data_IF_365761671315
#
_entry.id   IF_365761671315
#
_cell.length_a   1.000
_cell.length_b   1.000
_cell.length_c   1.000
_cell.angle_alpha   90.00
_cell.angle_beta   90.00
_cell.angle_gamma   90.00
#
_symmetry.space_group_name_H-M   'P 1'
#
loop_
_entity.id
_entity.type
_entity.pdbx_description
1 polymer ?
#
# COMPACT_ATOMS: atom_id res chain seq x y z
N UNK A 1 -40.44 -8.02 14.15
CA UNK A 1 -40.18 -8.28 13.11
C UNK A 1 -39.61 -7.41 12.14
N UNK A 2 -38.03 -7.29 12.12
CA UNK A 2 -37.50 -5.65 11.46
C UNK A 2 -37.15 -6.22 9.94
N UNK A 3 -37.88 -5.61 9.29
CA UNK A 3 -36.95 -5.79 7.82
C UNK A 3 -35.95 -4.95 7.29
N UNK A 4 -34.85 -5.49 7.02
CA UNK A 4 -33.72 -4.51 6.57
C UNK A 4 -33.70 -3.74 5.40
N UNK A 5 -33.59 -2.72 5.29
CA UNK A 5 -34.26 -2.19 3.88
C UNK A 5 -32.78 -2.40 2.94
N UNK A 6 -33.02 -3.23 1.75
CA UNK A 6 -31.72 -3.33 0.69
C UNK A 6 -30.95 -2.12 0.01
N UNK A 7 -29.75 -2.42 0.30
CA UNK A 7 -28.87 -1.31 -0.23
C UNK A 7 -28.69 -1.68 -1.65
N UNK A 8 -29.39 -1.51 -2.91
CA UNK A 8 -29.18 -1.92 -3.93
C UNK A 8 -27.78 -1.66 -4.30
N UNK A 9 -26.50 -2.85 -4.72
CA UNK A 9 -25.28 -2.73 -5.34
C UNK A 9 -25.37 -1.56 -6.82
N UNK A 10 -24.98 -0.58 -6.42
CA UNK A 10 -24.23 0.26 -7.91
C UNK A 10 -23.51 0.03 -8.76
N UNK A 11 -23.60 -1.24 -9.74
CA UNK A 11 -22.13 -1.48 -10.22
C UNK A 11 -21.58 -0.47 -10.88
N UNK A 12 -20.37 -0.32 -10.99
CA UNK A 12 -19.38 0.81 -11.45
C UNK A 12 -19.08 0.92 -12.71
N UNK A 13 -19.66 -0.15 -13.58
CA UNK A 13 -18.82 -0.56 -15.38
C UNK A 13 -20.19 0.17 -16.16
N UNK A 14 -21.17 0.56 -15.61
CA UNK A 14 -21.98 1.01 -16.59
C UNK A 14 -22.36 2.59 -16.74
N UNK A 15 -22.32 3.29 -17.63
CA UNK A 15 -22.30 4.24 -18.24
C UNK A 15 -23.61 5.03 -17.25
N UNK A 16 -23.62 6.67 -17.11
CA UNK A 16 -24.53 7.33 -16.62
C UNK A 16 -25.72 8.02 -17.49
N UNK A 17 -26.19 6.69 -18.58
CA UNK A 17 -27.31 7.13 -19.35
C UNK A 17 -28.79 7.31 -18.37
N UNK A 18 -29.12 6.19 -17.22
CA UNK A 18 -29.76 5.91 -16.61
C UNK A 18 -30.17 6.02 -15.31
N UNK A 19 -29.47 7.20 -14.50
CA UNK A 19 -29.79 7.55 -13.35
C UNK A 19 -30.46 8.97 -12.95
N UNK A 20 -31.73 8.66 -12.56
CA UNK A 20 -33.12 10.08 -12.21
C UNK A 20 -31.98 10.12 -10.72
N UNK A 21 -31.79 11.63 -10.90
CA UNK A 21 -31.13 12.56 -9.50
C UNK A 21 -32.18 11.73 -8.17
N UNK A 22 -31.70 11.69 -7.23
CA UNK A 22 -32.39 11.17 -5.78
C UNK A 22 -32.56 13.17 -5.19
N UNK A 23 -33.90 13.01 -5.32
CA UNK A 23 -34.51 14.09 -5.11
C UNK A 23 -34.78 13.95 -3.34
N UNK A 24 -33.87 14.87 -2.83
CA UNK A 24 -33.98 14.60 -1.23
C UNK A 24 -35.53 15.43 -0.60
N UNK A 25 -35.83 15.15 -0.62
CA UNK A 25 -37.27 15.45 0.27
C UNK A 25 -37.35 15.31 1.55
N UNK A 26 -37.13 16.15 2.62
CA UNK A 26 -37.80 15.76 3.80
C UNK A 26 -36.76 14.80 4.78
N UNK A 27 -35.98 15.98 4.92
CA UNK A 27 -35.20 15.69 6.67
C UNK A 27 -35.46 17.14 7.31
N UNK A 28 -36.76 17.25 7.90
CA UNK A 28 -37.22 18.40 9.26
C UNK A 28 -36.86 17.68 10.20
N UNK A 29 -36.00 18.30 10.73
CA UNK A 29 -36.30 18.40 12.39
C UNK A 29 -35.22 17.62 13.34
N UNK A 30 -33.87 17.60 13.65
CA UNK A 30 -33.19 17.96 14.99
C UNK A 30 -31.91 18.54 15.20
N UNK A 31 -31.72 19.18 16.12
CA UNK A 31 -30.19 20.16 16.40
C UNK A 31 -29.44 19.23 16.93
N UNK A 32 -28.22 19.24 16.12
CA UNK A 32 -26.99 19.67 17.19
C UNK A 32 -25.78 20.39 15.75
N UNK A 33 -25.49 21.13 15.84
CA UNK A 33 -24.43 22.28 15.50
C UNK A 33 -23.31 21.60 14.29
N UNK A 34 -23.63 21.92 12.99
CA UNK A 34 -23.15 21.51 12.46
C UNK A 34 -22.15 22.83 11.89
N UNK A 35 -20.88 23.07 11.91
CA UNK A 35 -20.18 24.22 11.02
C UNK A 35 -20.43 24.39 9.83
N UNK A 36 -20.65 25.89 9.65
CA UNK A 36 -21.36 25.77 7.98
C UNK A 36 -19.94 25.39 7.07
N UNK A 37 -20.63 24.72 6.03
CA UNK A 37 -19.91 23.96 4.99
C UNK A 37 -21.04 24.81 3.91
N UNK A 38 -20.00 25.68 2.92
CA UNK A 38 -20.52 26.57 2.12
C UNK A 38 -20.66 25.76 0.92
N UNK A 39 -21.57 25.21 0.21
CA UNK A 39 -22.17 24.78 -0.30
C UNK A 39 -22.39 25.53 -1.40
N UNK A 40 -21.74 25.76 -2.39
CA UNK A 40 -22.25 27.35 -3.51
C UNK A 40 -22.69 25.96 -4.69
N UNK A 41 -24.50 26.45 -5.29
CA UNK A 41 -25.13 25.60 -5.62
C UNK A 41 -25.07 26.66 -7.39
N UNK A 42 -24.49 25.30 -8.61
CA UNK A 42 -24.80 26.14 -9.67
C UNK A 42 -25.66 25.78 -10.42
N UNK A 43 -26.53 27.12 -10.75
CA UNK A 43 -27.58 27.40 -11.48
C UNK A 43 -27.97 26.22 -12.37
N UNK A 44 -29.47 25.62 -11.88
CA UNK A 44 -29.57 24.80 -13.10
C UNK A 44 -30.00 25.67 -14.17
N UNK A 45 -30.12 24.72 -14.78
CA UNK A 45 -30.37 25.13 -16.59
C UNK A 45 -32.15 25.08 -16.76
N UNK A 46 -32.59 25.66 -16.93
CA UNK A 46 -34.48 26.50 -17.07
C UNK A 46 -35.03 24.92 -17.84
N UNK A 47 -35.34 24.31 -17.10
CA UNK A 47 -36.87 23.37 -18.39
C UNK A 47 -37.56 24.12 -18.69
N UNK A 48 -38.19 24.18 -19.72
CA UNK A 48 -39.58 24.32 -20.25
C UNK A 48 -39.41 24.26 -21.61
N UNK A 49 -39.44 23.51 -22.63
CA UNK A 49 -40.49 23.20 -24.15
C UNK A 49 -40.95 21.92 -24.02
N UNK A 50 -42.77 21.69 -24.52
CA UNK A 50 -42.75 20.60 -24.68
C UNK A 50 -43.16 20.11 -25.95
N UNK A 51 -42.40 18.47 -25.65
CA UNK A 51 -41.82 18.22 -26.72
C UNK A 51 -43.25 17.12 -27.55
N UNK A 52 -43.31 17.43 -29.12
CA UNK A 52 -44.29 16.82 -29.28
C UNK A 52 -43.72 15.39 -30.09
N UNK A 53 -44.43 14.40 -30.02
CA UNK A 53 -43.90 13.24 -30.34
C UNK A 53 -43.90 13.22 -32.23
N UNK A 54 -43.17 13.48 -32.75
CA UNK A 54 -42.88 13.20 -34.74
C UNK A 54 -41.49 13.43 -35.21
N UNK A 55 -41.48 12.07 -35.52
CA UNK A 55 -39.47 12.03 -36.28
C UNK A 55 -38.85 11.55 -35.20
N UNK A 56 -38.86 10.07 -34.65
CA UNK A 56 -38.02 9.50 -34.28
C UNK A 56 -36.77 9.20 -35.56
N UNK A 57 -36.38 10.44 -35.50
CA UNK A 57 -35.28 9.62 -36.59
C UNK A 57 -34.63 8.46 -36.12
N UNK A 58 -34.19 7.16 -36.83
CA UNK A 58 -34.36 6.09 -36.37
C UNK A 58 -32.84 5.82 -36.25
N UNK A 59 -32.15 5.90 -35.03
CA UNK A 59 -30.86 5.92 -34.10
C UNK A 59 -30.16 4.78 -35.48
N UNK A 60 -28.84 5.63 -35.94
CA UNK A 60 -27.82 5.18 -36.63
C UNK A 60 -27.32 3.93 -35.80
N UNK A 61 -26.99 2.52 -36.10
CA UNK A 61 -26.55 1.65 -35.99
C UNK A 61 -24.97 2.08 -35.06
N UNK A 62 -24.85 1.37 -34.17
CA UNK A 62 -23.88 1.73 -33.32
C UNK A 62 -22.72 0.80 -33.79
N UNK A 63 -21.07 1.97 -33.96
CA UNK A 63 -20.25 1.94 -34.31
C UNK A 63 -19.80 -0.22 -34.39
N UNK A 64 -19.62 -0.73 -35.41
CA UNK A 64 -19.59 -2.35 -35.00
C UNK A 64 -18.10 -2.19 -34.12
N UNK A 65 -18.12 -3.11 -32.90
CA UNK A 65 -16.85 -3.56 -32.23
C UNK A 65 -15.86 -3.51 -33.09
N UNK A 66 -14.52 -3.15 -32.59
CA UNK A 66 -13.12 -3.21 -33.79
C UNK A 66 -12.78 -4.77 -33.59
N UNK A 67 -12.69 -5.27 -34.52
CA UNK A 67 -12.36 -6.48 -34.69
C UNK A 67 -11.14 -6.86 -33.15
N UNK A 68 -10.93 -7.49 -32.49
CA UNK A 68 -9.97 -8.21 -31.45
C UNK A 68 -8.83 -8.53 -32.42
N UNK A 69 -7.89 -7.49 -32.67
CA UNK A 69 -6.51 -7.74 -32.61
C UNK A 69 -5.57 -9.09 -31.41
N UNK A 70 -4.98 -9.84 -33.00
CA UNK A 70 -4.18 -11.04 -32.40
C UNK A 70 -3.00 -10.12 -31.73
N UNK A 71 -3.33 -9.98 -30.36
CA UNK A 71 -1.16 -9.76 -29.48
C UNK A 71 -0.48 -10.63 -29.73
N UNK A 72 0.42 -10.34 -30.18
CA UNK A 72 1.89 -11.32 -30.33
C UNK A 72 1.84 -11.43 -28.98
N UNK A 73 2.29 -13.08 -28.19
CA UNK A 73 2.66 -13.34 -27.21
C UNK A 73 4.13 -13.05 -26.55
N UNK A 74 4.67 -12.47 -27.41
CA UNK A 74 5.80 -11.82 -26.60
C UNK A 74 5.54 -10.14 -25.94
N UNK A 75 4.72 -9.70 -27.04
CA UNK A 75 4.14 -8.31 -26.20
C UNK A 75 3.18 -8.11 -24.65
N UNK A 76 2.50 -9.45 -25.07
CA UNK A 76 1.98 -10.14 -23.60
C UNK A 76 2.68 -10.52 -22.51
N UNK A 77 4.13 -10.77 -23.17
CA UNK A 77 4.47 -11.05 -22.35
C UNK A 77 5.54 -9.82 -21.42
N UNK A 78 6.23 -8.83 -22.33
CA UNK A 78 6.62 -7.66 -22.11
C UNK A 78 5.76 -6.62 -20.90
N UNK A 79 4.90 -6.88 -21.28
CA UNK A 79 3.43 -6.34 -20.73
C UNK A 79 3.68 -6.91 -19.07
N UNK A 80 2.97 -8.22 -18.95
CA UNK A 80 3.27 -9.12 -18.16
C UNK A 80 4.64 -9.01 -16.92
N UNK A 81 5.76 -8.47 -17.52
CA UNK A 81 6.79 -8.75 -16.76
C UNK A 81 7.48 -7.16 -17.05
N UNK A 82 6.29 -6.02 -15.99
CA UNK A 82 6.08 -5.13 -15.52
C UNK A 82 7.61 -5.37 -14.93
N UNK A 83 7.97 -3.70 -14.41
CA UNK A 83 8.98 -3.77 -13.80
C UNK A 83 8.81 -4.29 -11.97
N UNK A 84 7.59 -4.41 -11.13
CA UNK A 84 7.35 -4.60 -10.26
C UNK A 84 7.42 -6.13 -10.40
N UNK A 85 7.18 -6.72 -11.35
CA UNK A 85 7.22 -8.81 -11.47
C UNK A 85 9.08 -8.35 -11.39
N UNK A 86 10.06 -7.44 -12.31
CA UNK A 86 10.86 -8.01 -12.60
C UNK A 86 12.02 -7.54 -10.95
N UNK A 87 11.64 -6.91 -10.44
CA UNK A 87 12.08 -6.35 -8.93
C UNK A 87 11.36 -7.71 -8.50
N UNK A 88 10.89 -7.82 -7.69
CA UNK A 88 10.36 -9.21 -7.20
C UNK A 88 11.02 -10.58 -7.39
N UNK A 89 11.15 -10.54 -8.55
CA UNK A 89 12.23 -11.89 -9.09
C UNK A 89 13.15 -11.69 -8.72
N UNK A 90 13.94 -10.43 -9.17
CA UNK A 90 15.30 -10.66 -8.65
C UNK A 90 15.65 -10.75 -7.52
N UNK A 91 14.81 -10.05 -6.38
CA UNK A 91 14.80 -9.99 -4.68
C UNK A 91 14.74 -11.75 -4.27
N UNK A 92 13.74 -12.08 -4.95
CA UNK A 92 13.42 -13.23 -4.45
C UNK A 92 14.29 -14.85 -5.25
N UNK A 93 14.78 -14.44 -6.24
CA UNK A 93 16.05 -15.56 -6.57
C UNK A 93 17.15 -15.29 -5.51
N UNK A 94 17.55 -14.40 -5.65
CA UNK A 94 18.84 -13.85 -4.83
C UNK A 94 18.88 -14.55 -3.35
N UNK A 95 17.30 -13.87 -2.64
CA UNK A 95 17.16 -14.47 -1.55
C UNK A 95 17.35 -16.21 -1.26
N UNK A 96 16.37 -16.52 -2.04
CA UNK A 96 16.01 -18.20 -1.88
C UNK A 96 17.43 -19.19 -2.17
N UNK A 97 18.05 -18.27 -2.86
CA UNK A 97 19.63 -19.13 -3.26
C UNK A 97 20.30 -18.48 -1.93
N UNK A 98 20.39 -17.96 -1.33
CA UNK A 98 21.16 -17.50 -0.34
C UNK A 98 20.60 -19.17 0.87
N UNK A 99 19.42 -18.62 1.05
CA UNK A 99 18.69 -19.40 1.62
C UNK A 99 19.23 -20.75 1.45
N UNK A 100 19.32 -21.61 0.23
CA UNK A 100 19.42 -22.41 -0.59
C UNK A 100 20.91 -22.62 0.41
N UNK A 101 21.61 -22.06 -0.17
CA UNK A 101 23.22 -21.93 0.63
C UNK A 101 23.64 -21.94 1.95
N UNK A 102 22.45 -21.43 2.71
CA UNK A 102 22.39 -21.41 4.11
C UNK A 102 22.23 -22.58 4.76
N UNK A 103 21.04 -23.48 4.14
CA UNK A 103 20.31 -24.67 4.29
C UNK A 103 21.43 -25.98 4.29
N UNK A 104 22.11 -25.52 3.17
CA UNK A 104 23.39 -26.58 2.57
C UNK A 104 24.61 -26.71 3.97
N UNK A 105 24.63 -25.58 4.72
CA UNK A 105 25.79 -25.57 5.58
C UNK A 105 26.45 -24.64 4.29
N UNK A 106 26.62 -24.18 3.35
CA UNK A 106 27.90 -23.43 2.44
C UNK A 106 27.75 -21.98 2.64
N UNK A 107 27.15 -21.50 2.98
CA UNK A 107 26.93 -20.04 3.63
C UNK A 107 27.01 -20.15 5.34
N UNK A 108 28.43 -20.28 6.09
CA UNK A 108 28.42 -20.07 7.27
C UNK A 108 27.70 -18.95 8.17
N UNK A 109 28.00 -17.58 7.31
CA UNK A 109 27.29 -16.55 7.95
C UNK A 109 25.61 -16.76 7.82
N UNK A 110 25.40 -16.69 6.69
CA UNK A 110 23.90 -17.12 6.86
C UNK A 110 22.86 -17.96 7.51
N UNK A 111 23.97 -19.22 7.55
CA UNK A 111 23.65 -20.44 8.49
C UNK A 111 23.55 -19.87 10.04
N UNK A 112 24.42 -18.80 10.59
CA UNK A 112 24.49 -18.69 11.60
C UNK A 112 23.60 -17.62 12.50
N UNK A 113 23.67 -16.28 11.52
CA UNK A 113 22.93 -15.18 11.54
C UNK A 113 21.82 -15.37 10.44
N UNK A 114 20.56 -16.58 10.39
CA UNK A 114 19.03 -15.82 9.78
C UNK A 114 18.01 -15.00 10.16
N UNK A 115 18.53 -14.61 11.43
CA UNK A 115 17.76 -13.44 12.00
C UNK A 115 18.17 -12.41 11.36
N UNK A 116 18.88 -11.66 11.56
CA UNK A 116 20.21 -10.18 10.57
C UNK A 116 19.57 -10.79 9.32
N UNK A 117 19.53 -11.69 8.57
CA UNK A 117 19.04 -11.85 7.03
C UNK A 117 17.53 -11.64 7.15
N UNK A 118 16.63 -11.72 8.17
CA UNK A 118 15.45 -11.58 8.01
C UNK A 118 15.26 -10.38 7.98
N UNK A 119 15.66 -9.87 9.71
CA UNK A 119 15.61 -8.16 9.66
C UNK A 119 16.37 -7.40 8.68
N UNK A 120 16.51 -7.93 8.06
CA UNK A 120 17.55 -6.97 6.82
C UNK A 120 16.63 -6.72 5.73
N UNK A 121 15.91 -7.97 5.23
CA UNK A 121 14.92 -7.92 4.45
C UNK A 121 14.15 -7.12 5.14
N UNK A 122 13.05 -7.41 6.09
CA UNK A 122 12.05 -6.27 6.71
C UNK A 122 12.39 -5.23 6.36
N UNK A 123 13.71 -4.51 7.11
CA UNK A 123 14.30 -3.34 6.81
C UNK A 123 14.05 -2.66 5.47
N UNK A 124 14.38 -3.36 4.52
CA UNK A 124 14.58 -3.04 3.11
C UNK A 124 12.61 -3.05 2.57
N UNK A 125 12.02 -3.67 3.48
CA UNK A 125 10.88 -3.51 2.17
C UNK A 125 9.59 -2.56 3.17
N UNK A 126 10.25 -1.95 4.41
CA UNK A 126 9.30 -0.72 5.07
C UNK A 126 10.14 0.10 4.55
N UNK A 127 11.58 0.49 4.59
CA UNK A 127 12.10 1.53 3.68
C UNK A 127 11.64 1.72 2.36
N UNK A 128 11.45 0.87 1.57
CA UNK A 128 10.64 1.46 0.45
C UNK A 128 9.24 1.77 0.38
N UNK A 129 8.77 1.73 1.29
CA UNK A 129 7.52 2.25 1.30
C UNK A 129 7.74 3.70 2.16
N UNK A 130 8.55 3.84 2.73
CA UNK A 130 8.49 5.15 3.62
C UNK A 130 8.79 6.44 2.41
N UNK A 131 8.14 7.39 2.83
CA UNK A 131 6.97 8.67 1.82
C UNK A 131 8.70 9.69 1.53
N UNK A 132 9.43 9.50 3.05
CA UNK A 132 10.65 10.30 3.05
C UNK A 132 11.63 9.62 2.02
N UNK A 133 11.92 8.55 2.27
CA UNK A 133 12.81 7.65 1.41
C UNK A 133 12.41 8.08 -0.37
N UNK A 134 11.16 7.72 -0.37
CA UNK A 134 10.63 7.82 -1.43
C UNK A 134 11.34 9.35 -2.00
N UNK A 135 10.72 10.40 -1.31
CA UNK A 135 10.70 11.61 -1.87
C UNK A 135 12.44 12.05 -2.00
N UNK A 136 13.29 12.00 -1.04
CA UNK A 136 14.57 11.81 -1.58
C UNK A 136 15.27 11.10 -2.87
N UNK A 137 14.50 9.75 -3.00
CA UNK A 137 14.77 8.86 -4.55
C UNK A 137 14.32 9.71 -5.33
N UNK A 138 13.36 10.52 -5.68
CA UNK A 138 12.85 11.37 -6.76
C UNK A 138 13.83 12.21 -6.80
N UNK A 139 13.62 13.18 -5.50
CA UNK A 139 15.19 14.13 -5.56
C UNK A 139 16.37 13.97 -6.53
N UNK A 140 17.16 12.63 -6.16
CA UNK A 140 18.45 12.45 -6.28
C UNK A 140 18.12 12.12 -8.00
N UNK A 141 17.10 11.56 -8.06
CA UNK A 141 16.95 10.75 -9.98
C UNK A 141 16.70 12.12 -10.81
N UNK A 142 16.07 13.27 -10.02
CA UNK A 142 15.53 14.51 -10.79
C UNK A 142 16.86 15.22 -10.94
N UNK A 143 17.71 15.71 -10.04
CA UNK A 143 18.91 16.45 -9.82
C UNK A 143 19.74 15.54 -10.67
N UNK A 144 20.30 14.26 -10.36
CA UNK A 144 21.21 14.00 -11.67
C UNK A 144 21.13 13.50 -13.01
N UNK A 145 19.91 13.40 -13.04
CA UNK A 145 19.24 12.39 -14.42
C UNK A 145 18.64 13.37 -15.37
N UNK A 146 17.88 13.56 -14.86
CA UNK A 146 16.48 14.30 -15.48
C UNK A 146 16.81 15.60 -16.77
N UNK A 147 17.99 16.02 -17.03
CA UNK A 147 18.31 16.79 -18.14
C UNK A 147 19.18 16.25 -19.32
N UNK A 148 20.16 15.46 -18.78
CA UNK A 148 20.80 15.04 -19.91
C UNK A 148 21.12 13.55 -20.08
N UNK A 149 20.52 12.55 -19.74
CA UNK A 149 20.29 11.32 -19.75
C UNK A 149 19.46 11.00 -20.67
N UNK A 150 19.82 9.76 -21.69
CA UNK A 150 18.85 9.55 -22.59
C UNK A 150 17.68 8.61 -22.47
N UNK A 151 16.68 8.87 -23.23
CA UNK A 151 15.27 8.63 -22.71
C UNK A 151 15.24 7.54 -22.09
N UNK A 152 16.14 6.62 -22.44
CA UNK A 152 15.12 5.06 -22.04
C UNK A 152 15.84 5.00 -20.86
N UNK A 153 16.72 5.80 -20.41
CA UNK A 153 17.58 5.63 -18.57
C UNK A 153 16.19 6.46 -17.88
N UNK A 154 15.77 7.54 -18.37
CA UNK A 154 14.48 8.68 -17.32
C UNK A 154 13.46 7.51 -17.24
N UNK A 155 12.90 7.23 -18.79
CA UNK A 155 11.78 5.65 -18.61
C UNK A 155 12.06 4.55 -17.41
N UNK A 156 13.37 4.29 -17.58
CA UNK A 156 13.78 3.08 -16.32
C UNK A 156 13.80 3.88 -15.26
N UNK A 157 14.51 5.32 -15.06
CA UNK A 157 14.31 5.40 -13.35
C UNK A 157 13.08 5.56 -13.01
N UNK A 158 11.67 6.57 -13.73
CA UNK A 158 10.26 6.62 -13.39
C UNK A 158 9.68 5.16 -13.36
N UNK A 159 10.00 4.32 -14.07
CA UNK A 159 9.40 3.44 -14.04
C UNK A 159 10.06 2.23 -12.65
N UNK A 160 11.53 2.32 -12.38
CA UNK A 160 11.54 2.29 -11.15
C UNK A 160 11.08 2.57 -9.78
N UNK A 161 10.57 3.65 -10.14
CA UNK A 161 10.27 4.46 -8.36
C UNK A 161 8.70 4.44 -8.33
N UNK A 162 7.83 4.13 -9.44
CA UNK A 162 6.48 3.67 -9.72
C UNK A 162 6.28 2.30 -9.04
N UNK A 163 7.45 1.33 -9.72
CA UNK A 163 7.53 -0.16 -9.00
C UNK A 163 8.10 -0.59 -7.84
N UNK A 164 8.82 0.57 -6.84
CA UNK A 164 9.07 -0.41 -5.60
C UNK A 164 8.59 -1.14 -5.01
N UNK A 165 7.10 -1.37 -4.95
CA UNK A 165 6.69 -2.22 -4.30
C UNK A 165 6.64 -3.83 -4.39
N UNK A 166 7.06 -4.11 -6.03
CA UNK A 166 8.00 -5.39 -5.82
C UNK A 166 8.90 -5.69 -5.43
N UNK A 167 10.44 -4.54 -5.18
CA UNK A 167 10.82 -4.93 -4.10
C UNK A 167 10.72 -4.94 -2.74
N UNK A 168 9.30 -4.21 -2.06
CA UNK A 168 8.66 -4.33 -0.72
C UNK A 168 8.25 -6.17 -0.78
N UNK A 169 7.93 -6.38 -2.09
CA UNK A 169 7.25 -7.84 -1.30
C UNK A 169 8.01 -8.80 -1.88
N UNK A 170 8.96 -8.99 -2.53
CA UNK A 170 10.37 -9.93 -2.38
C UNK A 170 11.52 -9.44 -1.24
N UNK A 171 10.96 -8.61 -0.77
CA UNK A 171 12.03 -8.69 0.35
C UNK A 171 10.97 -9.50 1.76
N UNK A 172 9.34 -9.13 1.81
CA UNK A 172 8.40 -8.88 2.86
C UNK A 172 8.52 -10.89 3.19
N UNK A 173 8.11 -11.56 1.82
CA UNK A 173 8.39 -12.71 1.82
C UNK A 173 9.52 -13.70 1.82
N UNK A 174 10.90 -12.35 1.95
CA UNK A 174 12.05 -13.21 1.82
C UNK A 174 12.33 -13.30 3.23
N UNK A 175 12.09 -12.11 4.09
CA UNK A 175 12.09 -11.97 5.31
C UNK A 175 11.27 -13.08 6.37
N UNK A 176 9.98 -13.26 5.78
CA UNK A 176 9.43 -14.42 6.08
C UNK A 176 10.40 -15.74 6.27
N UNK A 177 10.92 -16.53 5.08
CA UNK A 177 11.09 -17.34 5.05
C UNK A 177 12.64 -17.25 5.91
N UNK A 178 13.54 -16.43 6.29
CA UNK A 178 14.69 -16.42 6.62
C UNK A 178 14.69 -16.18 8.22
N UNK A 179 12.93 -16.06 8.60
CA UNK A 179 12.55 -16.02 9.87
C UNK A 179 12.29 -17.36 10.55
N UNK A 180 11.54 -18.19 9.55
CA UNK A 180 11.43 -19.07 9.54
C UNK A 180 12.04 -20.31 9.47
N UNK A 181 13.55 -20.06 9.03
CA UNK A 181 14.74 -20.72 8.90
C UNK A 181 15.43 -20.54 10.41
N UNK A 182 15.34 -19.36 10.89
CA UNK A 182 15.70 -18.89 12.67
C UNK A 182 14.99 -19.42 13.49
N UNK A 183 13.69 -19.74 13.32
CA UNK A 183 12.89 -20.00 14.49
C UNK A 183 13.36 -21.63 14.11
N UNK A 184 13.09 -22.50 13.27
CA UNK A 184 13.54 -23.90 13.04
C UNK A 184 15.00 -24.02 13.56
N UNK A 185 16.15 -23.42 13.74
CA UNK A 185 17.35 -23.11 14.23
C UNK A 185 17.17 -23.13 15.47
N UNK A 186 16.42 -21.78 16.14
CA UNK A 186 16.13 -21.86 17.49
C UNK A 186 15.28 -23.55 17.98
N UNK A 187 14.15 -24.16 17.45
CA UNK A 187 13.88 -25.48 17.96
C UNK A 187 14.46 -26.35 17.57
N UNK A 188 15.54 -26.76 17.02
CA UNK A 188 16.79 -27.24 16.72
C UNK A 188 17.83 -27.47 17.97
N UNK A 189 17.96 -26.29 18.91
CA UNK A 189 18.64 -26.11 19.94
C UNK A 189 17.87 -25.07 21.19
N UNK A 190 16.53 -25.77 21.44
CA UNK A 190 15.12 -24.84 21.89
C UNK A 190 15.98 -25.35 23.19
N UNK A 191 17.28 -26.08 23.82
CA UNK A 191 17.70 -26.13 25.55
C UNK A 191 18.77 -25.05 25.34
N UNK A 192 18.66 -24.01 24.87
CA UNK A 192 19.93 -22.99 24.80
C UNK A 192 18.38 -21.64 24.46
N UNK A 193 17.00 -22.04 24.53
CA UNK A 193 15.88 -21.21 24.76
C UNK A 193 15.36 -21.55 25.72
N UNK A 194 14.40 -19.90 26.47
CA UNK A 194 13.79 -20.36 26.93
C UNK A 194 12.66 -20.93 26.05
N UNK A 195 11.15 -21.06 26.68
CA UNK A 195 9.60 -21.18 25.98
C UNK A 195 9.45 -19.64 25.43
N UNK A 196 9.25 -19.23 26.11
CA UNK A 196 8.57 -17.65 25.76
C UNK A 196 9.11 -17.01 24.44
N UNK A 197 10.54 -16.79 24.30
CA UNK A 197 10.82 -16.87 23.06
C UNK A 197 11.13 -17.56 21.82
N UNK A 198 10.72 -18.91 22.20
CA UNK A 198 10.15 -19.67 21.24
C UNK A 198 8.34 -19.81 20.74
N UNK A 199 8.17 -19.69 21.66
CA UNK A 199 6.28 -19.35 20.97
C UNK A 199 6.19 -18.03 20.55
N UNK A 200 7.16 -16.89 20.84
CA UNK A 200 7.34 -15.40 20.47
C UNK A 200 7.71 -15.38 19.40
N UNK A 201 8.88 -16.41 18.60
CA UNK A 201 9.11 -16.63 17.24
C UNK A 201 8.27 -17.07 16.50
N UNK A 202 7.37 -18.20 16.77
CA UNK A 202 6.36 -18.90 15.99
C UNK A 202 5.27 -18.16 15.91
N UNK A 203 4.74 -17.16 17.11
CA UNK A 203 3.65 -16.23 16.35
C UNK A 203 4.28 -15.03 15.61
N UNK A 204 5.04 -14.60 15.78
CA UNK A 204 5.35 -13.85 14.63
C UNK A 204 5.78 -14.25 13.56
N UNK A 205 6.29 -15.56 13.31
CA UNK A 205 6.19 -16.18 12.28
C UNK A 205 4.78 -15.96 10.86
N UNK A 206 3.50 -16.40 12.33
CA UNK A 206 2.27 -16.88 12.16
C UNK A 206 1.56 -15.97 11.01
N UNK A 207 1.78 -14.54 12.07
CA UNK A 207 1.07 -13.02 12.27
C UNK A 207 1.82 -12.60 10.88
N UNK A 208 3.05 -12.70 10.64
CA UNK A 208 3.86 -12.26 9.23
C UNK A 208 3.03 -12.82 7.95
N UNK A 209 3.03 -14.20 8.12
CA UNK A 209 2.41 -15.35 7.01
C UNK A 209 1.27 -15.07 7.15
N UNK A 210 -0.24 -14.70 7.60
CA UNK A 210 -1.70 -14.17 7.73
C UNK A 210 -1.15 -12.64 7.12
N UNK A 211 0.05 -11.92 7.52
CA UNK A 211 -0.39 -10.44 6.64
C UNK A 211 0.22 -10.60 5.05
N UNK A 212 0.81 -11.24 4.62
CA UNK A 212 1.52 -11.78 3.21
C UNK A 212 0.21 -12.59 2.52
N UNK A 213 -0.44 -13.80 3.39
CA UNK A 213 -2.06 -13.78 2.56
C UNK A 213 -2.60 -12.71 2.50
N UNK A 214 -3.03 -12.15 3.08
CA UNK A 214 -3.78 -10.62 2.66
C UNK A 214 -3.57 -9.76 2.43
N UNK A 215 -2.38 -9.69 1.99
CA UNK A 215 -1.46 -8.85 0.74
C UNK A 215 -1.78 -9.30 -0.63
N UNK A 216 -2.47 -10.47 -0.27
CA UNK A 216 -2.38 -11.53 -1.89
C UNK A 216 -3.77 -10.47 -2.67
N UNK A 217 -3.17 -10.43 -4.06
CA UNK A 217 -4.24 -9.90 -5.11
C UNK A 217 -5.69 -9.85 -4.81
N UNK A 218 -6.17 -10.81 -4.71
CA UNK A 218 -7.41 -11.89 -4.51
C UNK A 218 -8.17 -11.12 -3.07
N UNK A 219 -7.26 -11.30 -1.81
CA UNK A 219 -7.96 -10.44 -0.77
C UNK A 219 -7.95 -8.87 -0.80
N UNK A 220 -6.43 -8.31 -1.20
CA UNK A 220 -6.66 -6.74 -1.25
C UNK A 220 -7.42 -6.46 -2.30
N UNK A 221 -7.90 -6.81 -3.26
CA UNK A 221 -8.45 -5.81 -4.24
C UNK A 221 -10.02 -5.87 -3.65
N UNK A 222 -10.51 -7.13 -3.06
CA UNK A 222 -11.54 -7.30 -2.27
C UNK A 222 -11.88 -6.82 -1.22
N UNK A 223 -11.26 -6.44 -0.37
CA UNK A 223 -10.88 -6.01 1.15
C UNK A 223 -9.76 -4.95 1.28
N UNK A 224 -9.98 -4.42 0.75
CA UNK A 224 -8.33 -3.53 0.83
C UNK A 224 -8.20 -2.54 2.43
N UNK A 225 -9.48 -2.35 2.43
CA UNK A 225 -9.65 -1.64 4.01
C UNK A 225 -9.21 -2.20 5.16
N UNK A 226 -9.71 -3.72 4.87
CA UNK A 226 -9.38 -4.81 5.88
C UNK A 226 -8.74 -5.49 6.62
N UNK A 227 -7.82 -5.25 5.11
CA UNK A 227 -6.18 -5.64 4.75
C UNK A 227 -5.06 -4.66 5.60
N UNK A 228 -5.72 -3.35 5.23
CA UNK A 228 -4.67 -1.97 6.09
C UNK A 228 -5.06 -1.87 7.01
N UNK A 229 -6.23 -2.47 7.87
CA UNK A 229 -6.47 -2.21 9.37
C UNK A 229 -5.74 -3.27 10.10
N UNK A 230 -6.01 -4.99 9.57
CA UNK A 230 -5.55 -5.88 10.20
C UNK A 230 -3.94 -5.81 10.08
N UNK A 231 -3.00 -5.42 9.32
CA UNK A 231 -2.05 -5.38 9.06
C UNK A 231 -1.41 -4.31 10.12
N UNK A 232 -1.89 -3.03 10.15
CA UNK A 232 -1.61 -2.31 11.37
C UNK A 232 -2.02 -2.60 12.59
N UNK A 233 -2.72 -3.25 13.04
CA UNK A 233 -3.34 -3.92 14.61
C UNK A 233 -2.23 -4.85 14.48
N UNK A 234 -2.05 -5.91 13.76
CA UNK A 234 -0.46 -6.83 14.03
C UNK A 234 0.47 -5.87 13.73
N UNK A 235 1.09 -4.88 13.60
CA UNK A 235 2.33 -4.31 13.82
C UNK A 235 2.30 -3.69 15.57
N UNK A 236 0.76 -2.96 15.51
CA UNK A 236 1.05 -2.54 17.07
C UNK A 236 1.61 -3.60 18.04
N UNK A 237 0.42 -4.74 17.80
CA UNK A 237 -0.04 -5.68 18.59
C UNK A 237 1.73 -6.15 19.02
N UNK A 238 2.30 -6.70 18.14
CA UNK A 238 3.91 -7.04 17.64
C UNK A 238 4.64 -6.29 19.08
N UNK A 239 4.25 -4.83 18.38
CA UNK A 239 5.04 -4.09 19.08
C UNK A 239 4.65 -3.56 20.63
N UNK A 240 3.65 -4.12 21.27
CA UNK A 240 2.78 -3.62 22.28
C UNK A 240 3.36 -4.15 23.19
N UNK A 241 3.42 -5.86 23.04
CA UNK A 241 3.59 -6.83 24.40
C UNK A 241 5.03 -7.01 24.76
N UNK A 242 4.97 -5.98 26.07
CA UNK A 242 5.92 -6.64 27.32
C UNK A 242 6.16 -7.34 27.86
N UNK A 243 6.64 -8.96 27.87
CA UNK A 243 7.33 -10.32 28.66
C UNK A 243 8.07 -9.55 29.75
N UNK A 244 7.74 -8.92 30.76
CA UNK A 244 8.27 -8.47 31.58
C UNK A 244 7.63 -9.18 32.63
N UNK A 245 8.34 -10.33 32.79
CA UNK A 245 8.91 -10.90 34.11
C UNK A 245 9.41 -12.10 33.65
N UNK A 246 10.74 -12.72 34.31
CA UNK A 246 11.66 -11.51 34.66
C UNK A 246 13.12 -12.42 34.74
N UNK A 247 13.73 -11.85 34.08
CA UNK A 247 15.37 -11.45 34.30
C UNK A 247 16.26 -11.69 32.51
N UNK A 248 16.47 -10.21 32.18
CA UNK A 248 17.58 -10.16 31.31
C UNK A 248 18.49 -9.77 32.38
N UNK A 249 19.58 -10.85 32.93
CA UNK A 249 20.42 -10.18 33.82
C UNK A 249 21.95 -10.60 32.29
N UNK A 250 22.52 -9.40 32.16
CA UNK A 250 23.78 -8.92 31.03
C UNK A 250 23.43 -8.94 29.75
N UNK A 251 24.25 -7.40 29.49
CA UNK A 251 25.32 -7.00 28.69
C UNK A 251 24.38 -6.77 27.54
N UNK A 252 23.73 -4.95 27.84
CA UNK A 252 23.21 -4.01 27.15
C UNK A 252 24.57 -3.86 25.97
N UNK A 253 25.80 -3.81 26.16
CA UNK A 253 26.92 -3.65 25.62
C UNK A 253 26.49 -4.66 24.14
N UNK A 254 26.46 -5.77 24.35
CA UNK A 254 26.71 -7.20 23.47
C UNK A 254 25.61 -7.22 22.60
N UNK A 255 24.08 -6.37 22.93
CA UNK A 255 22.99 -6.62 22.39
C UNK A 255 23.16 -5.14 21.36
N UNK A 256 23.83 -3.99 21.74
CA UNK A 256 24.49 -2.82 20.78
C UNK A 256 24.95 -3.46 19.53
N UNK A 257 26.21 -4.63 19.95
CA UNK A 257 26.84 -4.90 19.09
C UNK A 257 26.28 -6.07 17.97
N UNK A 258 24.72 -6.32 18.29
CA UNK A 258 24.55 -7.14 17.39
C UNK A 258 23.55 -6.86 16.22
N UNK A 259 23.93 -7.34 15.25
CA UNK A 259 23.62 -6.42 13.60
C UNK A 259 21.91 -6.07 13.76
N UNK A 260 21.41 -7.11 14.38
CA UNK A 260 19.86 -6.96 14.99
C UNK A 260 19.17 -6.01 15.61
N UNK A 261 20.10 -5.79 16.15
CA UNK A 261 19.80 -4.58 17.16
C UNK A 261 18.99 -3.63 16.39
N UNK A 262 20.66 -3.43 15.57
CA UNK A 262 20.32 -1.76 14.94
C UNK A 262 19.59 -1.94 13.44
N UNK A 263 18.86 -3.48 12.92
CA UNK A 263 18.09 -3.04 12.26
C UNK A 263 16.68 -3.04 12.62
N UNK A 264 16.36 -3.65 14.12
CA UNK A 264 15.43 -3.00 14.73
C UNK A 264 15.02 -1.31 14.75
N UNK A 265 15.91 -1.08 15.25
CA UNK A 265 16.16 -0.16 15.45
C UNK A 265 15.95 1.59 13.94
N UNK A 266 16.56 0.55 13.24
CA UNK A 266 16.01 1.18 12.00
C UNK A 266 14.56 0.85 11.38
N UNK A 267 14.00 0.12 11.32
CA UNK A 267 12.70 -0.21 11.39
C UNK A 267 12.02 0.57 12.41
N UNK A 268 12.37 0.70 13.18
CA UNK A 268 11.34 1.87 14.33
C UNK A 268 11.96 2.96 14.01
N UNK A 269 12.27 3.61 13.58
CA UNK A 269 12.35 5.15 12.49
C UNK A 269 11.58 5.22 11.15
N UNK A 270 11.82 3.63 10.75
CA UNK A 270 11.34 3.95 9.54
C UNK A 270 9.81 3.91 9.28
N UNK A 271 9.10 3.31 10.51
CA UNK A 271 7.74 3.39 10.75
C UNK A 271 7.27 4.38 11.30
N UNK A 272 8.38 5.14 12.29
CA UNK A 272 7.36 6.30 12.61
C UNK A 272 7.55 7.76 12.40
N UNK A 273 8.70 7.95 11.76
CA UNK A 273 8.92 8.58 10.46
C UNK A 273 7.75 9.70 9.66
N UNK A 274 7.02 8.47 9.13
CA UNK A 274 5.81 9.27 8.54
C UNK A 274 4.89 9.75 9.00
N UNK A 275 4.80 8.85 10.59
CA UNK A 275 3.68 9.32 11.37
C UNK A 275 4.02 10.81 12.01
N UNK A 276 5.54 11.09 12.40
CA UNK A 276 5.99 12.31 12.78
C UNK A 276 5.43 13.39 12.01
N UNK A 277 5.60 13.43 10.60
CA UNK A 277 5.72 14.22 9.55
C UNK A 277 3.93 14.25 8.84
N UNK A 278 3.17 13.73 9.57
CA UNK A 278 1.45 13.79 9.42
C UNK A 278 0.85 15.12 10.48
N UNK A 279 0.43 15.46 8.86
CA UNK A 279 -0.48 17.17 9.75
C UNK A 279 -1.71 16.95 9.35
N UNK A 280 -2.19 17.33 10.56
CA UNK A 280 -4.29 17.58 9.98
C UNK A 280 -3.76 19.44 9.36
N UNK A 281 -4.40 18.75 8.17
CA UNK A 281 -5.03 20.29 7.35
C UNK A 281 -5.75 20.67 6.51
N UNK A 282 -6.07 21.90 6.85
CA UNK A 282 -7.23 22.32 6.11
C UNK A 282 -7.83 22.14 4.89
N UNK A 283 -9.12 21.48 4.46
CA UNK A 283 -9.04 21.12 2.72
C UNK A 283 -10.25 21.52 2.78
N UNK A 284 -10.39 22.13 1.28
CA UNK A 284 -11.55 22.88 0.65
C UNK A 284 -12.08 21.21 -0.65
N UNK A 285 -13.12 21.31 -0.98
CA UNK A 285 -13.74 20.07 -1.80
C UNK A 285 -14.54 20.59 -2.43
N UNK A 286 -14.01 20.67 -3.81
CA UNK A 286 -15.15 21.07 -5.00
C UNK A 286 -15.08 19.49 -5.90
N UNK A 287 -16.84 19.37 -6.18
CA UNK A 287 -17.31 18.47 -6.63
C UNK A 287 -17.86 18.35 -7.94
N UNK A 288 -16.79 18.85 -9.13
CA UNK A 288 -17.69 18.74 -10.46
C UNK A 288 -18.30 18.03 -10.82
N UNK A 289 -18.34 17.05 -10.35
CA UNK A 289 -19.46 15.79 -10.97
C UNK A 289 -19.48 15.03 -9.99
N UNK A 290 -20.62 13.85 -10.07
CA UNK A 290 -21.39 12.98 -9.10
C UNK A 290 -19.64 12.21 -8.57
N UNK A 291 -18.65 11.94 -9.38
CA UNK A 291 -17.97 10.89 -9.55
C UNK A 291 -16.48 11.47 -9.47
N UNK A 292 -16.31 12.67 -9.18
CA UNK A 292 -15.06 13.19 -9.15
C UNK A 292 -14.91 14.52 -7.96
N UNK A 293 -14.30 14.33 -7.10
CA UNK A 293 -13.95 15.24 -6.30
C UNK A 293 -12.41 15.91 -6.30
N UNK A 294 -12.09 17.31 -6.19
CA UNK A 294 -11.31 17.63 -6.23
C UNK A 294 -10.74 18.67 -4.75
N UNK A 295 -9.78 18.02 -4.04
CA UNK A 295 -9.56 18.47 -3.00
C UNK A 295 -8.20 19.37 -3.15
N UNK A 296 -8.77 20.42 -2.76
CA UNK A 296 -7.76 21.58 -2.76
C UNK A 296 -7.13 21.59 -1.05
N UNK A 297 -6.17 22.15 -1.18
CA UNK A 297 -5.05 22.25 0.27
C UNK A 297 -4.40 23.81 0.30
N UNK A 298 -4.37 24.55 0.93
CA UNK A 298 -3.91 26.17 1.29
C UNK A 298 -2.41 26.02 0.98
N UNK A 299 -1.92 25.00 1.02
CA UNK A 299 -0.45 24.97 0.68
C UNK A 299 -0.23 24.49 -0.79
N UNK A 300 0.43 25.14 -1.81
CA UNK A 300 1.30 24.50 -3.30
C UNK A 300 2.22 23.48 -2.78
N UNK A 301 2.23 22.78 -3.33
CA UNK A 301 3.29 21.62 -3.59
C UNK A 301 3.40 21.07 -4.99
N UNK A 302 4.59 20.79 -5.22
CA UNK A 302 5.20 20.54 -6.61
C UNK A 302 4.85 19.77 -7.26
N UNK A 303 3.78 20.03 -8.51
CA UNK A 303 3.46 19.09 -9.88
C UNK A 303 4.67 18.00 -9.71
N UNK A 304 3.19 17.09 -9.99
CA UNK A 304 4.20 15.43 -10.30
C UNK A 304 5.08 14.63 -8.87
N UNK A 305 4.09 15.06 -7.98
CA UNK A 305 4.40 14.44 -6.89
C UNK A 305 3.05 13.76 -6.09
N UNK A 306 2.94 12.50 -5.90
CA UNK A 306 2.02 12.02 -5.10
C UNK A 306 2.19 12.37 -3.65
N UNK A 307 0.73 12.62 -3.18
CA UNK A 307 0.40 13.08 -2.00
C UNK A 307 -0.43 11.73 -1.37
N UNK A 308 -0.05 11.42 0.45
CA UNK A 308 -0.92 10.51 0.77
C UNK A 308 -2.03 11.46 1.84
N UNK A 309 -3.54 10.92 1.46
CA UNK A 309 -4.81 11.49 2.53
C UNK A 309 -5.03 10.28 3.20
N UNK A 310 -5.06 10.85 4.22
CA UNK A 310 -6.46 10.14 5.55
C UNK A 310 -7.17 10.97 5.99
N UNK A 311 -8.29 10.51 6.50
CA UNK A 311 -9.26 10.92 7.37
C UNK A 311 -9.14 10.85 8.76
N UNK A 312 -8.09 10.13 9.15
CA UNK A 312 -7.62 10.26 10.63
C UNK A 312 -5.92 9.61 10.49
N UNK A 313 -5.14 10.02 11.77
CA UNK A 313 -4.19 9.88 11.62
C UNK A 313 -3.35 8.92 11.99
N UNK A 314 -4.20 7.96 12.38
CA UNK A 314 -3.89 5.93 12.55
C UNK A 314 -4.41 5.07 11.16
N UNK A 315 -5.38 5.77 10.99
CA UNK A 315 -6.06 4.92 9.87
C UNK A 315 -5.56 4.78 8.32
N UNK A 316 -6.24 4.45 7.31
CA UNK A 316 -6.42 4.23 5.65
C UNK A 316 -5.87 5.44 5.65
N UNK A 317 -4.77 5.46 4.18
CA UNK A 317 -3.79 6.15 3.79
C UNK A 317 -4.25 6.12 2.42
N UNK A 318 -4.54 7.26 1.43
CA UNK A 318 -4.89 6.58 0.41
C UNK A 318 -3.90 7.60 -0.57
N UNK A 319 -2.97 6.81 -2.00
CA UNK A 319 -2.30 8.16 -2.32
C UNK A 319 -2.89 9.00 -3.74
N UNK A 320 -2.78 10.08 -4.13
CA UNK A 320 -3.09 10.51 -5.08
C UNK A 320 -1.71 11.69 -5.65
N UNK A 321 -2.08 11.81 -6.86
CA UNK A 321 -1.43 12.57 -7.63
C UNK A 321 -1.82 13.68 -7.43
N UNK A 322 -0.63 14.81 -7.61
CA UNK A 322 -0.73 16.40 -7.50
C UNK A 322 -0.76 17.22 -8.83
N UNK A 323 -1.79 17.75 -9.03
CA UNK A 323 -2.41 18.20 -10.46
C UNK A 323 -2.12 19.35 -10.94
N UNK A 324 -2.17 20.15 -9.30
CA UNK A 324 -2.02 21.84 -9.11
C UNK A 324 -0.38 22.28 -9.04
#
# INVERSE_FOLDING_TARGET
MFTKPTLTHIDAEKGTRDVPSPQITGLSNNEKKAEHIDVFPVLSLKEDVPFTPSDVAKASPAPAKPAKKKVPLWVLWVVWSNSYRRFFTVIFIVNFTGLGFAMAGKWAYAAGYPGALALGNLNVAILVRNEIFGRFLYWFVNTFFAKWTPLWFRLACTSTLQHLGGIHSGCAISGVAWLVLMVVHQFKTKYMFNDPILAFGVITAVTLFITICAALPLVRNTHHNVFERSHRVYTILTNAYDTADGKFDHIGAYVVRQQSFWYTVGMSIFIVLPWLCTRRVKVDIELPSPKVAVIRFERGMQQGLLARISRSAVMEYHAFGIIS
#
